data_IF_330383556117
#
_entry.id   IF_330383556117
#
_cell.length_a   1.000
_cell.length_b   1.000
_cell.length_c   1.000
_cell.angle_alpha   90.00
_cell.angle_beta   90.00
_cell.angle_gamma   90.00
#
_symmetry.space_group_name_H-M   'P 1'
#
loop_
_entity.id
_entity.type
_entity.pdbx_description
1 polymer ?
#
# COMPACT_ATOMS: atom_id res chain seq x y z
N UNK A 1 13.76 6.46 -14.56
CA UNK A 1 12.76 6.28 -15.49
C UNK A 1 11.47 5.15 -15.21
N UNK A 2 10.03 6.03 -14.76
CA UNK A 2 9.04 5.60 -14.15
C UNK A 2 8.10 5.36 -15.00
N UNK A 3 7.48 3.92 -15.32
CA UNK A 3 6.62 3.62 -16.08
C UNK A 3 5.07 3.78 -15.41
N UNK A 4 3.81 3.85 -15.36
CA UNK A 4 2.71 3.56 -14.59
C UNK A 4 1.66 2.44 -15.78
N UNK A 5 1.66 1.13 -14.79
CA UNK A 5 1.25 -0.16 -15.47
C UNK A 5 0.06 -0.28 -15.45
N UNK A 6 -0.80 0.34 -14.11
CA UNK A 6 -2.00 0.45 -13.76
C UNK A 6 -2.57 1.48 -13.24
N UNK A 7 -3.75 1.78 -13.19
CA UNK A 7 -4.20 2.91 -12.73
C UNK A 7 -5.71 2.52 -12.06
N UNK A 8 -5.87 2.92 -10.63
CA UNK A 8 -7.27 2.04 -10.09
C UNK A 8 -7.82 0.71 -10.18
N UNK A 9 -6.63 0.13 -10.08
CA UNK A 9 -6.91 -1.45 -10.33
C UNK A 9 -7.37 -2.15 -9.01
N UNK A 10 -8.33 -2.92 -9.43
CA UNK A 10 -8.74 -3.78 -8.37
C UNK A 10 -8.25 -4.89 -8.39
N UNK A 11 -7.38 -5.21 -6.83
CA UNK A 11 -6.77 -6.32 -6.84
C UNK A 11 -6.90 -7.43 -5.80
N UNK A 12 -6.66 -8.91 -5.73
CA UNK A 12 -7.44 -9.88 -4.85
C UNK A 12 -6.28 -10.81 -4.62
N UNK A 13 -6.09 -10.24 -2.99
CA UNK A 13 -4.72 -11.61 -2.58
C UNK A 13 -5.61 -12.58 -1.70
N UNK A 14 -5.46 -13.55 -1.47
CA UNK A 14 -5.76 -14.18 -0.08
C UNK A 14 -6.11 -14.03 0.94
N UNK A 15 -7.64 -13.65 1.08
CA UNK A 15 -8.61 -13.58 2.07
C UNK A 15 -9.19 -12.31 2.10
N UNK A 16 -8.09 -11.03 1.22
CA UNK A 16 -8.92 -9.98 0.85
C UNK A 16 -8.90 -8.99 -0.68
N UNK A 17 -9.65 -7.80 -1.11
CA UNK A 17 -9.53 -7.50 -2.11
C UNK A 17 -9.31 -5.98 -1.62
N UNK A 18 -9.03 -4.86 -2.40
CA UNK A 18 -8.49 -3.58 -2.66
C UNK A 18 -8.54 -2.82 -4.39
N UNK A 19 -8.68 -1.61 -3.85
CA UNK A 19 -8.41 -0.91 -5.33
C UNK A 19 -6.97 -0.19 -5.18
N UNK A 20 -6.08 0.11 -5.99
CA UNK A 20 -4.93 0.92 -5.44
C UNK A 20 -5.09 1.83 -6.72
N UNK A 21 -4.44 2.79 -6.11
CA UNK A 21 -4.58 4.49 -6.98
C UNK A 21 -3.49 3.85 -8.65
N UNK A 22 -2.33 3.54 -8.07
CA UNK A 22 -1.38 3.53 -9.35
C UNK A 22 -0.18 2.38 -8.63
N UNK A 23 -0.02 1.06 -10.12
CA UNK A 23 1.06 0.30 -9.86
C UNK A 23 1.99 1.09 -10.64
N UNK A 24 3.44 0.94 -10.53
CA UNK A 24 4.00 1.68 -11.11
C UNK A 24 5.48 0.70 -11.24
N UNK A 25 6.37 0.88 -12.10
CA UNK A 25 7.58 -0.10 -12.51
C UNK A 25 8.57 1.55 -12.91
N UNK A 26 9.59 1.30 -12.24
CA UNK A 26 10.78 2.51 -11.66
C UNK A 26 11.91 1.86 -12.43
N UNK A 27 13.23 2.06 -12.24
CA UNK A 27 14.50 1.64 -12.89
C UNK A 27 15.10 0.76 -12.06
N UNK A 28 15.14 0.86 -10.61
CA UNK A 28 15.33 0.09 -9.76
C UNK A 28 14.49 -0.71 -8.57
N UNK A 29 13.46 -0.34 -9.14
CA UNK A 29 12.17 -0.36 -7.98
C UNK A 29 10.71 -1.00 -8.86
N UNK A 30 9.86 -1.53 -8.04
CA UNK A 30 8.61 -1.41 -8.54
C UNK A 30 7.44 -1.49 -7.09
N UNK A 31 6.05 -1.01 -7.51
CA UNK A 31 5.66 -1.21 -6.68
C UNK A 31 3.81 -0.59 -6.99
N UNK A 32 3.53 -0.16 -5.56
CA UNK A 32 2.44 0.34 -5.38
C UNK A 32 2.77 2.13 -4.91
N UNK A 33 1.29 2.47 -5.70
CA UNK A 33 1.72 4.17 -5.36
C UNK A 33 0.08 4.47 -4.51
N UNK A 34 -0.19 4.88 -3.27
CA UNK A 34 -1.71 5.33 -2.99
C UNK A 34 -1.90 6.75 -2.46
N UNK A 35 -2.49 7.20 -2.72
CA UNK A 35 -3.02 8.82 -2.72
C UNK A 35 -4.22 8.61 -1.50
N UNK A 36 -3.17 10.13 -0.41
CA UNK A 36 -3.98 9.99 1.03
C UNK A 36 -4.61 11.40 0.78
N UNK A 37 -5.13 12.22 1.14
CA UNK A 37 -5.94 13.65 1.59
C UNK A 37 -5.37 13.26 3.15
N UNK A 38 -5.38 14.55 3.30
CA UNK A 38 -4.61 15.05 4.88
C UNK A 38 -4.55 16.72 5.28
N UNK A 39 -4.52 17.01 5.98
CA UNK A 39 -4.91 18.50 6.47
C UNK A 39 -3.52 19.36 6.04
N UNK A 40 -2.67 18.55 6.15
CA UNK A 40 -1.45 19.38 6.03
C UNK A 40 -0.65 18.30 5.74
N UNK A 41 -0.24 18.32 4.27
CA UNK A 41 0.93 17.35 3.84
C UNK A 41 2.62 17.44 3.92
N UNK A 42 2.83 18.48 4.94
CA UNK A 42 3.74 18.97 4.74
C UNK A 42 4.18 18.62 6.52
N UNK A 43 3.28 18.30 7.09
CA UNK A 43 3.19 17.34 8.38
C UNK A 43 2.44 16.29 8.67
N UNK A 44 2.25 15.21 7.55
CA UNK A 44 1.25 14.39 7.96
C UNK A 44 1.40 13.29 8.83
N UNK A 45 0.14 12.94 9.21
CA UNK A 45 0.05 11.92 10.10
C UNK A 45 -0.28 10.49 9.68
N UNK A 46 0.91 9.81 9.28
CA UNK A 46 1.05 8.03 8.83
C UNK A 46 0.56 6.93 9.69
N UNK A 47 -0.75 6.18 9.70
CA UNK A 47 -0.62 5.72 10.47
C UNK A 47 -0.24 3.97 10.21
N UNK A 48 0.04 3.28 10.82
CA UNK A 48 0.37 1.89 10.47
C UNK A 48 -0.39 1.25 9.48
N UNK A 49 -1.26 1.41 9.77
CA UNK A 49 -2.30 0.71 8.84
C UNK A 49 -2.03 1.12 6.90
N UNK A 50 -1.54 2.40 6.95
CA UNK A 50 -1.27 3.11 5.41
C UNK A 50 0.18 2.33 5.06
N UNK A 51 1.32 1.78 5.20
CA UNK A 51 2.04 0.70 5.00
C UNK A 51 1.24 -0.60 4.52
N UNK A 52 0.77 -0.89 5.56
CA UNK A 52 0.21 -2.78 6.08
C UNK A 52 -0.84 -2.62 4.35
N UNK A 53 -1.87 -1.44 4.20
CA UNK A 53 -2.49 -1.20 2.92
C UNK A 53 -1.39 -1.41 1.82
N UNK A 54 -0.36 -0.73 1.39
CA UNK A 54 0.56 -0.66 0.36
C UNK A 54 0.34 -2.20 0.52
N UNK A 55 1.30 -2.73 1.27
CA UNK A 55 2.37 -4.39 1.52
C UNK A 55 1.01 -4.91 0.93
N UNK A 56 -0.07 -5.17 1.11
CA UNK A 56 -1.31 -6.33 1.14
C UNK A 56 -1.43 -6.19 -0.52
N UNK A 57 -1.58 -4.77 -1.59
CA UNK A 57 -1.67 -4.51 -2.51
C UNK A 57 -0.68 -5.04 -3.48
N UNK A 58 0.67 -4.54 -3.13
CA UNK A 58 1.98 -5.30 -3.59
C UNK A 58 1.66 -6.77 -3.73
N UNK A 59 1.40 -7.97 -2.45
CA UNK A 59 1.42 -9.22 -2.43
C UNK A 59 0.13 -9.29 -3.25
N UNK A 60 -0.93 -8.78 -3.63
CA UNK A 60 -2.07 -9.36 -4.50
C UNK A 60 -1.62 -9.22 -5.73
N UNK A 61 -0.36 -7.71 -5.94
CA UNK A 61 -0.38 -7.67 -7.46
C UNK A 61 1.38 -8.33 -8.06
N UNK A 62 2.15 -8.99 -6.63
CA UNK A 62 3.33 -9.10 -7.68
C UNK A 62 3.51 -11.01 -7.16
N UNK A 63 2.57 -11.39 -6.18
CA UNK A 63 2.55 -12.93 -5.26
C UNK A 63 3.40 -12.46 -3.90
N UNK A 64 4.15 -11.68 -3.65
CA UNK A 64 5.48 -11.61 -3.03
C UNK A 64 6.09 -10.10 -2.72
N UNK A 65 7.44 -9.85 -1.80
CA UNK A 65 7.88 -8.92 -1.48
C UNK A 65 9.40 -8.81 -2.08
N UNK A 66 10.10 -9.16 -3.05
CA UNK A 66 11.62 -8.99 -3.43
C UNK A 66 12.07 -7.98 -3.09
N UNK A 67 13.17 -7.87 -3.39
CA UNK A 67 14.00 -6.55 -2.59
C UNK A 67 13.90 -5.45 -3.55
N UNK A 68 13.39 -5.27 -4.55
CA UNK A 68 13.27 -4.38 -5.55
C UNK A 68 11.79 -3.89 -5.30
N UNK A 69 10.95 -4.29 -4.57
CA UNK A 69 9.66 -4.26 -3.94
C UNK A 69 9.93 -2.40 -3.49
N UNK A 70 8.91 -1.59 -3.65
CA UNK A 70 8.79 -0.07 -2.91
C UNK A 70 7.39 0.20 -2.93
N UNK A 71 7.14 1.57 -2.16
CA UNK A 71 5.71 1.79 -2.43
C UNK A 71 5.90 3.34 -1.86
N UNK A 72 4.62 4.45 -2.11
CA UNK A 72 4.51 5.09 -1.22
C UNK A 72 3.39 5.64 -1.30
N UNK A 73 3.29 6.32 0.01
CA UNK A 73 1.73 6.93 -0.10
C UNK A 73 2.23 8.61 -0.45
N UNK A 74 1.42 9.47 -1.50
CA UNK A 74 1.42 10.23 -1.40
C UNK A 74 0.36 11.57 -0.46
N UNK A 75 1.00 12.10 0.16
CA UNK A 75 -0.26 13.19 0.80
C UNK A 75 -0.15 14.47 -0.21
N UNK A 76 -1.89 14.67 0.12
CA UNK A 76 -2.37 15.92 -0.78
C UNK A 76 -2.80 16.82 -0.18
N UNK A 77 -2.79 18.21 0.48
CA UNK A 77 -3.18 19.07 1.45
C UNK A 77 -4.56 19.38 0.94
N UNK A 78 -4.99 19.10 2.00
CA UNK A 78 -6.76 20.09 1.94
C UNK A 78 -7.05 21.02 2.67
N UNK A 79 -6.54 21.84 3.65
CA UNK A 79 -6.49 22.94 4.52
C UNK A 79 -5.60 23.68 4.70
N UNK A 80 -4.22 23.48 5.35
CA UNK A 80 -2.93 24.11 5.20
C UNK A 80 -2.19 23.67 4.19
N UNK A 81 -1.55 24.71 3.41
CA UNK A 81 -0.42 24.55 2.59
C UNK A 81 -1.11 23.57 1.91
N UNK A 82 -2.72 24.71 0.96
CA UNK A 82 -3.46 23.69 -0.11
C UNK A 82 -2.49 23.69 -1.54
N UNK A 83 -2.54 22.92 -1.99
CA UNK A 83 -1.49 22.71 -3.18
C UNK A 83 -0.03 21.83 -3.07
N UNK A 84 -0.20 21.23 -1.87
CA UNK A 84 0.95 21.11 -1.37
C UNK A 84 1.04 19.47 -1.58
N UNK A 85 1.53 18.25 -1.62
CA UNK A 85 1.76 17.52 -1.80
C UNK A 85 3.37 16.65 -1.33
N UNK A 86 3.12 15.74 -0.51
CA UNK A 86 4.38 14.86 0.26
C UNK A 86 4.58 13.25 0.26
N UNK A 87 5.38 13.20 -0.70
CA UNK A 87 5.72 11.50 -1.16
C UNK A 87 6.54 10.80 0.23
N UNK A 88 5.53 10.01 0.76
CA UNK A 88 6.59 8.94 1.83
C UNK A 88 6.75 7.56 1.11
N UNK A 89 8.28 7.02 1.08
CA UNK A 89 8.53 6.11 0.61
C UNK A 89 8.81 5.02 2.01
N UNK A 90 8.52 3.80 1.60
CA UNK A 90 8.66 2.74 1.97
C UNK A 90 9.93 1.48 1.29
N UNK A 91 10.69 1.13 2.02
CA UNK A 91 11.40 -0.27 1.01
C UNK A 91 10.66 -1.45 1.22
N UNK A 92 11.47 -2.23 0.68
CA UNK A 92 11.07 -3.84 0.86
C UNK A 92 11.12 -4.20 2.15
N UNK A 93 12.25 -3.86 3.10
CA UNK A 93 11.94 -4.82 4.55
C UNK A 93 10.81 -3.86 5.07
N UNK A 94 10.55 -2.80 4.86
CA UNK A 94 9.61 -1.68 5.90
C UNK A 94 8.05 -2.78 5.28
N UNK A 95 8.01 -3.36 4.07
CA UNK A 95 6.73 -3.36 3.82
C UNK A 95 6.61 -5.13 3.56
N UNK A 96 7.79 -6.07 3.99
CA UNK A 96 7.86 -7.25 4.38
C UNK A 96 7.55 -7.41 5.95
N UNK A 97 7.80 -6.59 6.58
CA UNK A 97 7.36 -6.21 7.98
C UNK A 97 5.59 -5.96 7.63
N UNK A 98 5.42 -4.86 6.99
CA UNK A 98 4.03 -4.67 7.30
C UNK A 98 3.23 -5.56 6.78
N UNK A 99 3.82 -6.85 5.62
CA UNK A 99 3.00 -7.54 5.15
C UNK A 99 2.57 -8.78 6.91
N UNK A 100 3.61 -9.30 7.26
CA UNK A 100 3.57 -9.58 8.54
C UNK A 100 2.54 -9.52 9.43
N UNK A 101 2.64 -8.53 9.70
CA UNK A 101 1.62 -7.58 10.60
C UNK A 101 0.31 -7.79 9.72
N UNK A 102 0.28 -7.47 8.69
CA UNK A 102 -1.00 -7.52 7.93
C UNK A 102 -1.64 -8.73 7.80
N UNK A 103 -1.07 -9.65 7.63
CA UNK A 103 -1.53 -11.02 7.71
C UNK A 103 -1.85 -11.73 9.15
N UNK A 104 -1.47 -11.44 10.13
CA UNK A 104 -1.73 -11.32 11.52
C UNK A 104 -3.33 -10.78 11.76
N UNK A 105 -3.78 -9.46 11.45
CA UNK A 105 -5.20 -9.18 11.23
C UNK A 105 -6.15 -10.07 10.40
N UNK A 106 -5.53 -10.18 8.89
CA UNK A 106 -6.55 -11.22 8.11
C UNK A 106 -6.71 -12.02 8.79
N UNK A 107 -5.76 -13.06 9.73
CA UNK A 107 -6.12 -14.44 10.03
C UNK A 107 -7.09 -14.19 12.13
N UNK A 108 -7.01 -12.81 11.99
CA UNK A 108 -7.89 -12.64 13.18
C UNK A 108 -9.35 -12.21 12.78
N UNK A 109 -9.46 -11.70 11.43
CA UNK A 109 -10.07 -11.19 10.71
C UNK A 109 -11.42 -12.72 10.43
N UNK A 110 -10.40 -13.43 9.85
CA UNK A 110 -10.77 -14.51 9.34
C UNK A 110 -11.29 -15.52 10.56
N UNK A 111 -10.88 -15.59 11.66
CA UNK A 111 -10.96 -16.33 12.93
C UNK A 111 -12.51 -15.66 13.25
N UNK A 112 -12.72 -14.17 13.81
CA UNK A 112 -14.08 -13.66 14.17
C UNK A 112 -15.12 -13.44 13.11
N UNK A 113 -15.08 -14.09 11.72
CA UNK A 113 -15.78 -14.21 10.65
C UNK A 113 -16.27 -15.61 10.32
N UNK A 114 -15.49 -16.68 10.67
CA UNK A 114 -15.39 -17.81 10.63
C UNK A 114 -15.55 -18.12 9.01
N UNK A 115 -14.91 -17.62 8.42
CA UNK A 115 -14.57 -17.31 6.67
C UNK A 115 -12.80 -17.86 6.32
N UNK A 116 -13.30 -19.00 5.84
CA UNK A 116 -11.86 -19.52 5.02
C UNK A 116 -11.87 -20.26 3.81
N UNK A 117 -11.88 -18.80 2.66
CA UNK A 117 -12.12 -19.10 1.59
C UNK A 117 -11.19 -20.40 0.65
N UNK A 118 -10.15 -20.49 1.54
CA UNK A 118 -9.16 -21.40 1.03
C UNK A 118 -8.67 -22.52 1.69
N UNK A 119 -9.65 -22.60 2.78
CA UNK A 119 -9.37 -23.68 3.11
C UNK A 119 -10.07 -24.65 2.81
#
# INVERSE_FOLDING_TARGET
QWKVVGLEQVLVGNGYAGKTDVIYIGQDEYGIIDFKTTKDAMKPFVPASYKMQIAMYHVAEHGGIDDKAAGYNIFISTEENIGSCRAVRYDAEELRKAWKAAQGLIAAWQYENDYYPNA
#
